data_IF_520461379734
#
_entry.id   IF_520461379734
#
_cell.length_a   1.000
_cell.length_b   1.000
_cell.length_c   1.000
_cell.angle_alpha   90.00
_cell.angle_beta   90.00
_cell.angle_gamma   90.00
#
_symmetry.space_group_name_H-M   'P 1'
#
loop_
_entity.id
_entity.type
_entity.pdbx_description
1 polymer ?
#
# COMPACT_ATOMS: atom_id res chain seq x y z
N UNK A 1 -28.31 9.17 -12.45
CA UNK A 1 -27.60 9.19 -10.99
C UNK A 1 -26.49 9.50 -11.95
N UNK A 2 -25.74 10.58 -11.33
CA UNK A 2 -24.33 10.87 -11.79
C UNK A 2 -22.71 9.87 -11.99
N UNK A 3 -23.11 9.30 -13.07
CA UNK A 3 -21.90 8.57 -13.07
C UNK A 3 -20.12 9.05 -12.61
N UNK A 4 -20.52 8.18 -11.36
CA UNK A 4 -19.20 8.64 -10.64
C UNK A 4 -17.65 7.82 -11.63
N UNK A 5 -16.51 8.32 -11.55
CA UNK A 5 -15.33 7.27 -11.84
C UNK A 5 -15.23 6.34 -11.10
N UNK A 6 -15.12 5.42 -11.44
CA UNK A 6 -14.54 4.21 -11.04
C UNK A 6 -13.37 4.24 -10.16
N UNK A 7 -12.83 3.47 -9.15
CA UNK A 7 -11.81 4.01 -7.78
C UNK A 7 -11.18 2.32 -7.90
N UNK A 8 -10.11 2.97 -7.82
CA UNK A 8 -8.92 1.80 -7.27
C UNK A 8 -8.05 2.52 -6.00
N UNK A 9 -8.37 0.95 -4.88
CA UNK A 9 -8.07 1.35 -3.46
C UNK A 9 -6.81 0.41 -3.71
N UNK A 10 -5.39 0.78 -3.11
CA UNK A 10 -4.40 0.17 -2.91
C UNK A 10 -3.88 0.10 -1.66
N UNK A 11 -3.83 -0.63 -1.02
CA UNK A 11 -3.62 -0.85 0.88
C UNK A 11 -1.98 -1.22 0.27
N UNK A 12 -0.79 -0.37 0.45
CA UNK A 12 0.45 -0.44 -0.03
C UNK A 12 1.43 -0.18 1.09
N UNK A 13 2.70 -1.04 1.13
CA UNK A 13 3.47 -1.21 2.26
C UNK A 13 4.37 -2.27 2.35
N UNK A 14 5.39 -2.28 2.44
CA UNK A 14 6.31 -3.41 2.70
C UNK A 14 6.08 -4.47 3.47
N UNK A 15 6.43 -6.08 3.20
CA UNK A 15 5.90 -6.80 4.40
C UNK A 15 6.39 -6.45 5.37
N UNK A 16 5.21 -7.24 6.54
CA UNK A 16 5.88 -6.70 8.01
C UNK A 16 5.26 -5.41 8.28
N UNK A 17 4.82 -4.93 7.41
CA UNK A 17 3.83 -2.73 7.80
C UNK A 17 2.76 -2.72 8.64
N UNK A 18 2.29 -4.16 8.73
CA UNK A 18 1.06 -4.21 9.42
C UNK A 18 -0.05 -3.48 8.82
N UNK A 19 -0.19 -3.61 7.31
CA UNK A 19 -1.26 -3.41 6.85
C UNK A 19 -2.51 -3.70 7.07
N UNK A 20 -2.95 -5.23 7.56
CA UNK A 20 -4.01 -5.44 8.49
C UNK A 20 -4.24 -4.55 9.43
N UNK A 21 -3.61 -3.75 10.03
CA UNK A 21 -4.08 -3.22 11.31
C UNK A 21 -5.17 -1.73 10.24
N UNK A 22 -5.05 -1.17 9.40
CA UNK A 22 -5.85 -0.45 8.40
C UNK A 22 -6.62 -1.09 7.47
N UNK A 23 -6.62 -2.11 7.03
CA UNK A 23 -7.24 -2.86 5.91
C UNK A 23 -8.85 -2.90 6.25
N UNK A 24 -9.38 -3.27 7.69
CA UNK A 24 -10.60 -3.05 8.00
C UNK A 24 -10.99 -1.76 7.72
N UNK A 25 -10.80 -0.71 7.95
CA UNK A 25 -10.81 1.10 7.47
C UNK A 25 -11.07 1.21 6.42
N UNK A 26 -10.11 1.04 5.59
CA UNK A 26 -9.96 1.21 4.53
C UNK A 26 -10.80 0.34 3.27
N UNK A 27 -11.66 -1.18 3.86
CA UNK A 27 -12.16 -1.75 3.60
C UNK A 27 -14.16 -1.17 3.61
N UNK A 28 -14.22 -0.22 4.93
CA UNK A 28 -15.38 0.46 6.07
C UNK A 28 -15.60 2.02 4.95
N UNK A 29 -14.59 2.51 4.00
CA UNK A 29 -14.81 3.36 3.59
C UNK A 29 -15.15 3.02 1.74
N UNK A 30 -14.59 2.00 1.21
CA UNK A 30 -14.27 1.78 0.39
C UNK A 30 -15.97 0.81 -0.24
N UNK A 31 -16.29 -0.23 0.48
CA UNK A 31 -17.74 -1.01 0.06
C UNK A 31 -16.93 -1.96 -1.02
N UNK A 32 -15.84 -2.15 -1.45
CA UNK A 32 -15.03 -2.58 -2.39
C UNK A 32 -14.96 -4.24 -2.51
N UNK A 33 -15.00 -4.99 -3.42
CA UNK A 33 -14.60 -6.37 -3.20
C UNK A 33 -12.48 -6.12 -2.94
N UNK A 34 -12.35 -7.04 -2.04
CA UNK A 34 -11.27 -6.76 -1.57
C UNK A 34 -9.99 -7.79 -1.71
N UNK A 35 -8.93 -7.48 -2.32
CA UNK A 35 -8.24 -9.17 -2.83
C UNK A 35 -6.86 -8.65 -2.26
N UNK A 36 -6.68 -9.81 -1.49
CA UNK A 36 -5.54 -10.43 -0.56
C UNK A 36 -4.31 -11.33 -1.15
N UNK A 37 -3.27 -10.66 -1.47
CA UNK A 37 -2.41 -11.88 -2.21
C UNK A 37 -1.88 -12.97 -1.21
N UNK A 38 -1.54 -12.86 -0.39
CA UNK A 38 -1.36 -13.59 0.92
C UNK A 38 -2.12 -14.37 1.53
N UNK A 39 -3.75 -14.01 1.65
CA UNK A 39 -4.82 -14.88 1.78
C UNK A 39 -5.34 -16.07 0.37
N UNK A 40 -5.13 -15.32 -0.51
CA UNK A 40 -5.14 -16.11 -2.17
C UNK A 40 -4.08 -17.63 -2.46
N UNK A 41 -3.05 -16.51 -1.64
CA UNK A 41 -1.86 -17.89 -1.88
C UNK A 41 -1.95 -18.60 -0.71
N UNK A 42 -2.51 -18.46 0.46
CA UNK A 42 -2.86 -19.68 1.39
C UNK A 42 -4.31 -20.39 1.10
N UNK A 43 -5.20 -19.76 0.23
CA UNK A 43 -6.15 -21.02 -0.14
C UNK A 43 -5.74 -21.63 -1.61
N UNK A 44 -5.30 -21.29 -2.11
CA UNK A 44 -4.35 -22.21 -3.06
C UNK A 44 -3.76 -23.34 -2.49
N UNK A 45 -2.83 -23.00 -1.88
CA UNK A 45 -1.98 -24.37 -0.97
C UNK A 45 -3.03 -25.34 -0.41
N UNK A 46 -4.00 -24.29 -0.13
CA UNK A 46 -5.20 -25.20 0.72
C UNK A 46 -5.73 -26.73 0.29
N UNK A 47 -5.97 -25.67 -1.30
CA UNK A 47 -6.57 -26.80 -2.16
C UNK A 47 -5.81 -27.92 -2.71
N UNK A 48 -4.26 -27.29 -3.29
CA UNK A 48 -3.05 -28.16 -3.78
C UNK A 48 -1.62 -28.32 -3.07
N UNK A 49 -2.29 -29.43 -1.71
CA UNK A 49 -0.66 -28.99 -0.68
C UNK A 49 0.43 -29.49 -1.19
N UNK A 50 0.69 -30.12 -2.36
CA UNK A 50 1.81 -30.21 -3.05
C UNK A 50 2.62 -28.92 -3.75
N UNK A 51 1.45 -27.51 -3.76
CA UNK A 51 2.22 -26.79 -4.22
C UNK A 51 3.16 -26.13 -3.22
N UNK A 52 4.52 -25.12 -3.89
CA UNK A 52 5.36 -24.95 -2.90
C UNK A 52 4.89 -23.55 -2.89
N UNK A 53 5.31 -22.75 -2.01
CA UNK A 53 5.06 -21.70 -1.39
C UNK A 53 5.24 -20.48 -2.39
N UNK A 54 5.91 -20.86 -3.24
CA UNK A 54 6.68 -19.74 -3.90
C UNK A 54 5.87 -20.13 -4.59
N UNK A 55 5.62 -20.91 -5.68
CA UNK A 55 4.50 -21.26 -6.58
C UNK A 55 3.14 -20.56 -6.39
N UNK A 56 2.54 -20.43 -5.12
CA UNK A 56 0.98 -20.44 -4.39
C UNK A 56 1.12 -19.01 -4.50
N UNK A 57 2.51 -18.08 -4.17
CA UNK A 57 2.48 -17.20 -4.64
C UNK A 57 2.82 -15.93 -6.01
N UNK A 58 2.99 -16.81 -6.87
CA UNK A 58 3.12 -16.60 -7.92
C UNK A 58 1.65 -16.44 -8.65
N UNK A 59 1.21 -17.86 -8.29
CA UNK A 59 0.04 -18.19 -9.01
C UNK A 59 -1.21 -17.12 -8.16
N UNK A 60 -0.99 -16.19 -6.61
CA UNK A 60 -1.79 -15.20 -6.18
C UNK A 60 -1.39 -13.83 -6.99
N UNK A 61 -0.16 -13.29 -6.97
CA UNK A 61 0.19 -12.44 -7.82
C UNK A 61 -0.17 -12.50 -9.17
N UNK A 62 -0.42 -13.47 -9.83
CA UNK A 62 -0.83 -13.33 -10.99
C UNK A 62 -2.63 -13.18 -11.01
N UNK A 63 -2.62 -13.60 -10.26
CA UNK A 63 -4.53 -13.81 -10.00
C UNK A 63 -5.06 -12.41 -9.72
N UNK A 64 -4.03 -11.45 -9.08
CA UNK A 64 -4.15 -9.95 -8.23
C UNK A 64 -3.77 -9.32 -9.26
N UNK A 65 -3.04 -9.61 -10.01
CA UNK A 65 -2.61 -8.71 -11.64
C UNK A 65 -4.06 -9.02 -12.84
N UNK A 66 -4.42 -9.97 -13.01
CA UNK A 66 -5.45 -10.07 -13.46
C UNK A 66 -6.87 -9.53 -13.32
N UNK A 67 -7.00 -9.81 -12.16
CA UNK A 67 -7.93 -8.74 -11.45
C UNK A 67 -8.38 -7.08 -11.75
N UNK A 68 -6.81 -6.37 -11.11
CA UNK A 68 -6.99 -5.59 -11.92
C UNK A 68 -7.01 -4.89 -13.04
N UNK A 69 -5.90 -5.63 -13.84
CA UNK A 69 -6.49 -5.30 -15.29
C UNK A 69 -7.81 -5.18 -15.96
N UNK A 70 -8.51 -6.10 -15.06
CA UNK A 70 -9.99 -6.41 -15.60
C UNK A 70 -10.63 -5.50 -15.08
N UNK A 71 -10.62 -4.88 -13.93
CA UNK A 71 -10.81 -3.26 -13.14
C UNK A 71 -10.86 -2.32 -14.15
N UNK A 72 -9.60 -2.25 -14.32
CA UNK A 72 -9.61 -1.15 -15.20
C UNK A 72 -9.91 -0.97 -16.74
N UNK A 73 -9.79 -2.64 -17.09
CA UNK A 73 -11.00 -2.34 -18.86
C UNK A 73 -12.00 -1.87 -18.54
N UNK A 74 -13.27 -3.20 -17.47
CA UNK A 74 -14.13 -3.10 -17.37
C UNK A 74 -15.01 -1.71 -16.83
N UNK A 75 -13.80 -0.83 -16.42
CA UNK A 75 -14.43 0.77 -15.33
C UNK A 75 -14.94 0.33 -14.05
N UNK A 76 -14.48 -1.13 -13.46
CA UNK A 76 -14.99 -1.32 -12.20
C UNK A 76 -14.44 -0.83 -10.56
N UNK A 77 -14.92 -0.39 -9.75
CA UNK A 77 -14.52 -0.53 -8.49
C UNK A 77 -13.59 -1.69 -7.98
N UNK A 78 -12.44 -1.30 -7.46
CA UNK A 78 -11.48 -2.48 -7.14
C UNK A 78 -10.52 -2.00 -5.57
N UNK A 79 -10.39 -2.90 -4.33
CA UNK A 79 -9.47 -2.95 -3.35
C UNK A 79 -8.40 -4.11 -3.31
N UNK A 80 -7.39 -3.64 -3.82
CA UNK A 80 -5.74 -4.91 -2.78
C UNK A 80 -4.91 -3.93 -2.68
N UNK A 81 -4.41 -5.53 -1.77
CA UNK A 81 -3.13 -4.77 -1.44
C UNK A 81 -1.66 -5.01 -2.28
N UNK A 82 -0.65 -4.69 -2.00
CA UNK A 82 0.60 -4.55 -3.09
C UNK A 82 1.74 -4.11 -1.72
N UNK A 83 2.84 -4.83 -1.70
CA UNK A 83 3.89 -4.62 -1.49
C UNK A 83 4.50 -3.03 -2.63
N UNK A 84 4.06 -2.21 -3.97
CA UNK A 84 4.55 -1.57 -4.62
C UNK A 84 5.87 -1.89 -5.07
N UNK A 85 6.39 -2.44 -4.24
CA UNK A 85 7.82 -3.20 -4.58
C UNK A 85 8.44 -3.24 -5.91
N UNK A 86 7.72 -3.81 -7.01
CA UNK A 86 8.01 -4.34 -8.24
C UNK A 86 7.18 -3.08 -9.29
N UNK A 87 7.88 -3.14 -10.82
CA UNK A 87 7.45 -1.99 -11.49
C UNK A 87 5.90 -2.68 -12.39
N UNK A 88 5.41 -3.52 -12.42
CA UNK A 88 4.25 -3.83 -13.38
C UNK A 88 3.31 -2.80 -12.23
N UNK A 89 2.44 -3.68 -11.47
CA UNK A 89 1.46 -2.89 -10.56
C UNK A 89 1.31 -1.32 -10.77
N UNK A 90 2.98 -0.28 -10.50
CA UNK A 90 2.61 0.77 -10.48
C UNK A 90 2.58 1.11 -11.97
N UNK A 91 3.23 0.77 -12.59
CA UNK A 91 2.34 0.95 -14.19
C UNK A 91 1.43 0.49 -14.70
N UNK A 92 0.20 0.23 -14.06
CA UNK A 92 -0.83 -0.51 -14.47
C UNK A 92 -1.26 0.80 -13.28
N UNK A 93 -0.90 0.71 -12.91
CA UNK A 93 -1.85 2.01 -11.68
C UNK A 93 -1.85 3.64 -12.15
N UNK A 94 -0.67 3.51 -12.95
CA UNK A 94 -0.32 5.20 -14.03
C UNK A 94 -1.32 5.03 -14.95
N UNK A 95 -1.23 3.82 -15.67
CA UNK A 95 -2.43 3.47 -16.63
C UNK A 95 -3.64 3.92 -16.23
N UNK A 96 -4.41 3.34 -15.47
CA UNK A 96 -5.40 3.28 -14.44
C UNK A 96 -5.97 5.47 -14.55
N UNK A 97 -5.06 5.99 -13.60
CA UNK A 97 -5.17 7.64 -13.54
C UNK A 97 -5.17 7.93 -14.92
N UNK A 98 -4.60 7.68 -15.93
CA UNK A 98 -4.68 8.37 -17.72
C UNK A 98 -6.20 7.93 -18.07
N UNK A 99 -6.60 6.93 -17.87
CA UNK A 99 -8.00 6.38 -18.14
C UNK A 99 -9.43 6.76 -17.38
N UNK A 100 -8.54 7.53 -16.56
CA UNK A 100 -9.01 8.86 -15.65
C UNK A 100 -9.94 7.76 -14.47
N UNK A 101 -9.44 6.99 -14.10
CA UNK A 101 -9.58 5.93 -13.05
C UNK A 101 -9.04 7.02 -11.61
N UNK A 102 -9.93 6.96 -10.40
CA UNK A 102 -9.46 7.42 -9.44
C UNK A 102 -8.54 6.40 -8.72
N UNK A 103 -7.23 6.55 -8.59
CA UNK A 103 -6.15 5.92 -8.12
C UNK A 103 -6.32 6.14 -6.52
N UNK A 104 -6.25 5.49 -5.24
CA UNK A 104 -5.85 5.59 -4.12
C UNK A 104 -5.21 5.27 -3.47
N UNK A 105 -4.41 5.72 -3.06
CA UNK A 105 -3.22 4.47 -2.06
C UNK A 105 -3.21 4.82 -0.59
N UNK A 106 -3.18 3.87 0.22
CA UNK A 106 -3.12 4.04 1.54
C UNK A 106 -1.84 3.22 1.96
N UNK A 107 -0.50 3.97 2.12
CA UNK A 107 0.67 3.38 2.34
C UNK A 107 0.66 3.38 3.69
N UNK A 108 1.36 2.15 4.16
CA UNK A 108 1.61 2.04 5.74
C UNK A 108 3.50 1.64 5.59
N UNK A 109 4.01 2.53 6.33
CA UNK A 109 5.64 1.90 6.56
C UNK A 109 5.81 1.84 7.61
N UNK A 110 7.13 1.62 7.90
CA UNK A 110 8.12 1.14 9.11
C UNK A 110 9.23 2.11 8.98
N UNK A 111 9.77 2.56 10.48
CA UNK A 111 11.07 3.37 10.73
C UNK A 111 12.38 3.17 10.04
N UNK A 112 12.29 1.62 9.45
CA UNK A 112 13.31 0.64 9.40
C UNK A 112 13.10 -0.78 8.28
N UNK A 113 14.10 -1.18 7.86
CA UNK A 113 13.99 -2.54 6.78
C UNK A 113 14.27 -3.51 7.77
N UNK A 114 14.91 -3.13 9.46
CA UNK A 114 14.93 -4.34 10.31
C UNK A 114 14.29 -4.20 10.79
N UNK A 115 12.94 -3.38 11.22
CA UNK A 115 11.83 -3.63 11.83
C UNK A 115 10.91 -4.70 11.21
N UNK A 116 10.75 -3.77 9.93
CA UNK A 116 9.99 -5.20 8.97
C UNK A 116 10.23 -6.35 8.95
N UNK A 117 11.42 -6.59 9.10
CA UNK A 117 12.52 -8.38 9.20
C UNK A 117 12.02 -8.65 10.70
N UNK A 118 12.02 -7.76 11.46
CA UNK A 118 11.66 -8.37 13.06
C UNK A 118 10.04 -9.21 12.81
N UNK A 119 9.17 -7.99 12.34
CA UNK A 119 7.98 -8.56 12.03
C UNK A 119 7.70 -9.59 11.40
N UNK A 120 8.09 -9.71 10.35
CA UNK A 120 8.29 -10.98 9.39
C UNK A 120 8.53 -12.50 10.18
N UNK A 121 9.67 -12.13 11.16
CA UNK A 121 9.95 -13.38 11.81
C UNK A 121 8.94 -13.60 12.72
N UNK A 122 8.21 -12.93 13.57
CA UNK A 122 7.62 -12.67 14.57
C UNK A 122 6.47 -13.50 14.04
N UNK A 123 5.82 -12.98 12.87
CA UNK A 123 4.92 -14.12 12.17
C UNK A 123 5.28 -15.29 11.82
N UNK A 124 6.23 -15.78 10.96
CA UNK A 124 7.13 -16.85 10.88
C UNK A 124 6.94 -17.95 12.43
N UNK A 125 7.38 -17.56 13.50
CA UNK A 125 7.21 -18.18 14.68
C UNK A 125 5.81 -18.48 14.88
N UNK A 126 4.52 -17.62 14.48
CA UNK A 126 3.07 -17.72 14.64
C UNK A 126 2.75 -18.89 13.22
N UNK A 127 3.52 -19.33 12.20
CA UNK A 127 2.88 -20.37 11.63
C UNK A 127 2.82 -19.71 9.98
N UNK A 128 3.18 -18.51 9.99
CA UNK A 128 3.01 -17.68 8.78
C UNK A 128 4.35 -17.68 7.79
N UNK A 129 4.14 -17.66 6.65
CA UNK A 129 5.13 -17.70 5.47
C UNK A 129 6.36 -16.75 5.58
N UNK A 130 7.57 -17.20 5.02
CA UNK A 130 8.55 -16.37 5.13
C UNK A 130 9.27 -15.40 3.80
N UNK A 131 9.55 -14.63 4.30
CA UNK A 131 9.98 -13.34 3.29
C UNK A 131 11.47 -13.01 3.09
N UNK A 132 12.91 -13.28 2.11
CA UNK A 132 14.04 -13.42 2.09
C UNK A 132 14.22 -12.30 2.47
N UNK A 133 15.50 -11.59 3.90
CA UNK A 133 16.04 -10.47 3.99
C UNK A 133 15.82 -9.35 3.34
N UNK A 134 16.70 -9.74 2.25
CA UNK A 134 17.13 -9.47 1.11
C UNK A 134 16.06 -8.12 -0.08
N UNK A 135 14.73 -8.87 -0.12
CA UNK A 135 13.60 -9.19 -1.00
C UNK A 135 13.22 -7.77 -0.27
N UNK A 136 12.79 -7.91 1.54
CA UNK A 136 12.24 -7.28 2.67
C UNK A 136 13.11 -5.97 2.30
N UNK A 137 14.38 -5.62 1.76
CA UNK A 137 15.09 -4.09 2.09
C UNK A 137 14.81 -3.53 0.57
N UNK A 138 15.11 -4.53 -0.01
CA UNK A 138 15.03 -3.86 -1.62
C UNK A 138 13.76 -3.54 -1.56
N UNK A 139 12.69 -4.21 -1.35
CA UNK A 139 11.00 -3.35 -1.20
C UNK A 139 11.10 -2.00 -0.52
N UNK A 140 11.20 -2.12 0.81
CA UNK A 140 11.31 -1.14 1.62
C UNK A 140 11.92 0.22 0.76
N UNK A 141 12.59 -0.19 0.14
CA UNK A 141 13.52 1.47 -0.76
C UNK A 141 12.31 1.32 -2.23
N UNK A 142 12.18 0.42 -3.03
CA UNK A 142 11.73 0.54 -3.75
C UNK A 142 10.17 0.83 -3.69
N UNK A 143 9.70 0.62 -3.02
CA UNK A 143 8.07 0.99 -2.81
C UNK A 143 8.08 2.23 -2.34
N UNK A 144 8.66 2.79 -1.57
CA UNK A 144 8.62 4.24 -1.21
C UNK A 144 8.78 4.89 -2.96
N UNK A 145 9.93 5.18 -3.50
CA UNK A 145 10.26 5.52 -4.80
C UNK A 145 8.91 5.55 -5.66
N UNK A 146 8.52 4.15 -5.89
CA UNK A 146 7.44 3.77 -6.44
C UNK A 146 6.31 4.87 -6.03
N UNK A 147 6.06 5.02 -4.67
CA UNK A 147 4.63 5.87 -4.52
C UNK A 147 5.23 7.07 -4.98
N UNK A 148 6.32 7.65 -4.61
CA UNK A 148 6.82 9.18 -4.95
C UNK A 148 6.54 9.06 -6.68
N UNK A 149 6.73 8.34 -7.12
CA UNK A 149 6.38 8.46 -8.72
C UNK A 149 5.36 8.39 -9.13
N UNK A 150 4.36 7.48 -8.62
CA UNK A 150 3.01 7.66 -8.75
C UNK A 150 2.44 9.02 -8.35
N UNK A 151 2.74 9.67 -7.04
CA UNK A 151 2.19 10.80 -6.63
C UNK A 151 1.25 11.50 -7.45
N UNK A 152 2.04 12.28 -8.41
CA UNK A 152 1.29 13.51 -9.31
C UNK A 152 0.17 12.73 -10.14
N UNK A 153 0.39 11.82 -10.19
CA UNK A 153 -1.01 10.79 -10.74
C UNK A 153 -2.43 10.39 -9.88
N UNK A 154 -1.95 10.04 -8.77
CA UNK A 154 -2.91 9.46 -7.72
C UNK A 154 -4.15 10.75 -7.21
N UNK A 155 -5.31 10.29 -7.29
CA UNK A 155 -6.42 10.47 -6.58
C UNK A 155 -6.26 11.01 -5.29
N UNK A 156 -5.79 10.46 -4.65
CA UNK A 156 -5.33 10.23 -2.74
C UNK A 156 -4.33 9.58 -2.30
N UNK A 157 -3.58 9.90 -2.18
CA UNK A 157 -2.51 9.63 -0.80
C UNK A 157 -2.47 9.55 0.81
N UNK A 158 -2.65 8.43 1.26
CA UNK A 158 -2.59 8.81 2.89
C UNK A 158 -1.30 8.09 3.53
N UNK A 159 -0.24 8.10 3.97
CA UNK A 159 0.77 7.38 4.46
C UNK A 159 0.76 7.57 6.05
N UNK A 160 1.01 6.33 6.63
CA UNK A 160 1.25 5.86 8.01
C UNK A 160 1.91 5.13 8.05
N UNK A 161 2.44 6.29 9.54
CA UNK A 161 3.83 4.80 10.26
C UNK A 161 3.00 4.08 11.59
N UNK A 162 3.31 2.95 10.99
CA UNK A 162 3.34 2.27 11.95
C UNK A 162 4.34 1.26 12.76
N UNK A 163 5.25 1.87 12.77
CA UNK A 163 6.55 1.80 14.01
C UNK A 163 6.11 1.19 15.83
N UNK A 164 5.19 2.02 15.83
CA UNK A 164 4.97 1.50 17.51
C UNK A 164 5.12 0.00 17.51
N UNK A 165 5.60 0.25 19.04
CA UNK A 165 5.88 -1.05 19.73
C UNK A 165 4.90 -1.25 20.52
N UNK A 166 5.00 -2.26 20.65
CA UNK A 166 3.42 -3.04 21.84
C UNK A 166 3.80 -2.27 22.90
N UNK A 167 2.47 -1.78 24.06
CA UNK A 167 2.56 -1.37 25.02
C UNK A 167 3.08 -2.29 26.22
N UNK A 168 4.10 -2.47 26.68
CA UNK A 168 4.90 -3.27 27.28
C UNK A 168 4.01 -4.40 28.27
N UNK A 169 3.24 -3.66 28.99
CA UNK A 169 2.43 -3.75 30.14
C UNK A 169 0.80 -4.40 29.61
N UNK A 170 0.47 -3.74 28.85
CA UNK A 170 -1.16 -4.54 28.40
C UNK A 170 -0.37 -5.29 26.97
N UNK A 171 0.34 -5.21 26.27
CA UNK A 171 0.31 -5.84 25.16
C UNK A 171 -0.77 -5.01 23.67
N UNK A 172 -1.14 -4.05 23.76
CA UNK A 172 -1.77 -2.99 23.12
C UNK A 172 -1.09 -3.05 22.14
N UNK A 173 -0.97 -3.07 20.79
CA UNK A 173 0.00 -2.48 19.36
C UNK A 173 -0.97 -1.08 19.10
N UNK A 174 -0.85 0.03 19.13
CA UNK A 174 -0.78 1.51 18.78
C UNK A 174 -0.99 1.48 17.45
N UNK A 175 -2.71 2.38 17.47
CA UNK A 175 -3.31 2.62 15.89
C UNK A 175 -2.00 3.04 15.23
N UNK A 176 -1.81 3.14 14.12
CA UNK A 176 -1.18 3.52 13.05
C UNK A 176 -1.10 4.98 12.59
N UNK A 177 -0.34 5.79 12.94
CA UNK A 177 0.05 7.47 12.84
C UNK A 177 -0.42 7.78 11.29
N UNK A 178 -1.31 8.77 10.92
CA UNK A 178 -1.35 9.33 10.02
C UNK A 178 -0.53 10.23 9.74
N UNK A 179 0.72 10.23 8.82
CA UNK A 179 1.90 10.63 8.54
C UNK A 179 1.54 12.07 7.68
N UNK A 180 0.92 11.57 6.40
CA UNK A 180 0.42 12.28 5.13
C UNK A 180 -0.87 12.17 4.35
N UNK A 181 -1.54 12.81 4.04
CA UNK A 181 -2.21 12.70 3.10
C UNK A 181 -2.62 13.68 2.17
N UNK A 182 -2.69 13.20 0.67
CA UNK A 182 -2.49 14.58 -0.16
C UNK A 182 -3.89 14.20 -1.23
N UNK A 183 -4.46 15.16 -1.54
CA UNK A 183 -5.03 14.49 -2.57
C UNK A 183 -5.73 16.02 -3.42
N UNK A 184 -5.76 15.44 -4.66
CA UNK A 184 -5.74 15.49 -6.22
C UNK A 184 -4.51 16.63 -6.20
N UNK A 185 -2.97 16.39 -5.65
CA UNK A 185 -1.80 17.00 -5.43
C UNK A 185 -1.67 18.29 -4.33
N UNK A 186 -2.46 18.31 -3.36
CA UNK A 186 -2.83 19.28 -2.00
C UNK A 186 -2.50 18.63 -0.89
N UNK A 187 -1.85 19.05 -0.20
CA UNK A 187 -1.52 18.50 1.03
C UNK A 187 -2.83 18.85 2.01
N UNK A 188 -3.85 17.67 2.40
CA UNK A 188 -4.74 17.97 3.26
C UNK A 188 -4.76 18.11 4.86
N UNK A 189 -3.70 17.13 5.22
CA UNK A 189 -3.45 16.76 6.64
C UNK A 189 -1.87 15.55 6.63
N UNK A 190 -1.36 15.79 7.72
CA UNK A 190 -1.28 16.70 8.91
C UNK A 190 -1.19 18.76 8.47
N UNK A 191 -1.45 19.84 9.25
CA UNK A 191 -1.45 21.18 9.20
C UNK A 191 0.58 21.39 9.58
N UNK A 192 0.91 20.52 10.23
CA UNK A 192 2.55 20.26 10.68
C UNK A 192 3.05 18.92 10.33
N UNK A 193 3.91 19.41 9.55
CA UNK A 193 4.55 18.13 9.28
C UNK A 193 6.02 18.13 9.48
N UNK A 194 6.51 18.54 10.78
CA UNK A 194 7.71 18.68 11.59
C UNK A 194 8.07 17.55 12.06
N UNK A 195 7.13 16.75 12.74
CA UNK A 195 7.37 15.26 13.47
C UNK A 195 7.34 14.46 12.49
N UNK A 196 7.06 14.97 11.15
CA UNK A 196 7.70 13.30 10.11
C UNK A 196 8.88 12.98 10.30
N UNK A 197 8.81 11.29 10.12
CA UNK A 197 9.85 10.55 10.83
C UNK A 197 11.05 10.29 9.44
N UNK A 198 11.99 9.73 9.97
CA UNK A 198 13.22 10.05 8.78
C UNK A 198 12.78 9.29 7.19
N UNK A 199 12.34 8.26 8.01
CA UNK A 199 11.94 7.16 6.45
C UNK A 199 10.77 7.92 5.70
N UNK A 200 10.09 8.98 6.09
CA UNK A 200 8.58 9.40 5.40
C UNK A 200 9.43 10.57 4.55
N UNK A 201 10.34 10.95 5.43
CA UNK A 201 10.55 12.69 4.47
C UNK A 201 11.15 13.02 3.17
N UNK A 202 11.12 11.56 2.51
CA UNK A 202 11.58 11.75 1.12
C UNK A 202 9.62 11.83 0.39
N UNK A 203 8.95 11.23 1.04
CA UNK A 203 7.20 10.97 0.57
C UNK A 203 7.03 12.72 0.87
N UNK A 204 7.29 13.26 2.06
CA UNK A 204 6.62 14.21 2.49
C UNK A 204 7.52 15.44 1.39
N UNK A 205 8.60 15.61 1.33
CA UNK A 205 9.34 16.29 0.56
C UNK A 205 8.72 16.22 -1.07
N UNK A 206 8.59 14.99 -1.52
CA UNK A 206 7.64 15.07 -2.97
C UNK A 206 6.37 15.60 -2.68
N UNK A 207 5.62 15.56 -1.84
CA UNK A 207 3.91 15.70 -1.89
C UNK A 207 4.39 17.47 -1.86
N UNK A 208 5.62 17.91 -0.62
CA UNK A 208 6.05 19.22 -0.63
C UNK A 208 5.71 19.70 -1.81
N UNK A 209 6.70 19.73 -2.97
CA UNK A 209 7.09 19.79 -4.23
C UNK A 209 5.53 20.06 -5.05
N UNK A 210 5.05 18.84 -4.98
CA UNK A 210 3.49 18.76 -6.03
C UNK A 210 2.42 19.62 -5.43
N UNK A 211 2.60 19.74 -4.10
CA UNK A 211 1.24 20.97 -3.69
C UNK A 211 1.50 22.62 -3.95
N UNK A 212 3.04 22.86 -4.04
CA UNK A 212 3.63 24.08 -4.43
C UNK A 212 3.59 24.21 -6.03
N UNK A 213 3.77 23.15 -6.44
CA UNK A 213 3.28 23.15 -8.25
C UNK A 213 1.65 23.24 -8.60
N UNK A 214 1.02 22.30 -7.77
CA UNK A 214 -1.00 22.68 -8.21
C UNK A 214 -1.02 24.11 -7.63
N UNK A 215 -0.31 24.98 -6.24
CA UNK A 215 -1.16 25.86 -6.12
C UNK A 215 -0.55 26.80 -7.53
N UNK A 216 0.51 26.89 -8.57
CA UNK A 216 0.83 27.91 -9.15
C UNK A 216 -0.08 27.66 -10.23
N UNK A 217 -0.68 26.87 -10.05
CA UNK A 217 -1.39 26.61 -11.60
C UNK A 217 -2.63 27.45 -11.41
N UNK A 218 -3.12 28.16 -12.30
CA UNK A 218 -4.04 28.81 -12.81
C UNK A 218 -5.22 27.80 -13.24
N UNK A 219 -6.48 28.44 -12.32
CA UNK A 219 -7.92 27.53 -12.91
C UNK A 219 -8.13 27.54 -14.08
#
# INVERSE_FOLDING_TARGET
>A
MANRPPRIYVLAGTNGAGKSSIAGAMLRETGADYFNPDEAAHRIRSADPRMTQADANSAAWHQGRRLLERAIADRLDFAFESTLGATTIPALLASAASLRIEVRVWYVGLSSPELHIARVRARVAKGGHDIPKPDIRRRWETSRLNVIRLLPRLTELRVYDNSGDADPDTGATPAPVLLLRVRRGRIVAPRDLSATPAWAKPLVAAAMRLDAATRRRPA
#
